data_IF_740751585875
#
_entry.id   IF_740751585875
#
_cell.length_a   1.000
_cell.length_b   1.000
_cell.length_c   1.000
_cell.angle_alpha   90.00
_cell.angle_beta   90.00
_cell.angle_gamma   90.00
#
_symmetry.space_group_name_H-M   'P 1'
#
loop_
_entity.id
_entity.type
_entity.pdbx_description
1 polymer ?
#
# COMPACT_ATOMS: atom_id res chain seq x y z
N UNK A 1 -18.81 -6.43 -13.19
CA UNK A 1 -19.05 -6.46 -11.58
C UNK A 1 -20.02 -7.01 -10.75
N UNK A 2 -19.74 -7.68 -9.61
CA UNK A 2 -20.76 -7.86 -8.98
C UNK A 2 -21.43 -7.38 -7.99
N UNK A 3 -22.56 -7.60 -7.53
CA UNK A 3 -23.35 -6.70 -6.58
C UNK A 3 -22.44 -6.41 -5.45
N UNK A 4 -21.36 -7.18 -4.97
CA UNK A 4 -20.36 -7.06 -3.88
C UNK A 4 -19.58 -5.57 -4.38
N UNK A 5 -18.77 -5.96 -5.41
CA UNK A 5 -17.54 -5.20 -5.72
C UNK A 5 -17.95 -3.30 -5.81
N UNK A 6 -19.36 -3.36 -6.16
CA UNK A 6 -20.18 -2.22 -5.99
C UNK A 6 -20.75 -1.16 -4.41
N UNK A 7 -20.47 -2.83 -3.82
CA UNK A 7 -20.95 -2.22 -2.47
C UNK A 7 -20.01 -2.02 -1.54
N UNK A 8 -18.74 -2.81 -1.71
CA UNK A 8 -17.45 -2.18 -1.36
C UNK A 8 -16.97 -1.10 -2.23
N UNK A 9 -16.93 -0.63 -3.18
CA UNK A 9 -15.87 0.91 -3.76
C UNK A 9 -17.42 2.03 -3.05
N UNK A 10 -18.70 2.20 -2.40
CA UNK A 10 -19.23 3.12 -2.31
C UNK A 10 -19.29 2.83 -0.65
N UNK A 11 -18.66 2.22 -0.33
CA UNK A 11 -18.19 2.11 1.60
C UNK A 11 -16.86 2.56 1.42
N UNK A 12 -15.90 2.02 0.72
CA UNK A 12 -14.19 2.76 0.13
C UNK A 12 -14.50 4.40 0.14
N UNK A 13 -15.54 4.61 -0.86
CA UNK A 13 -15.83 6.27 -1.51
C UNK A 13 -16.24 6.96 0.36
N UNK A 14 -17.23 6.28 0.99
CA UNK A 14 -17.53 6.57 2.02
C UNK A 14 -16.89 6.97 2.95
N UNK A 15 -15.92 5.82 3.62
CA UNK A 15 -14.24 6.00 4.46
C UNK A 15 -13.72 6.59 3.84
N UNK A 16 -13.70 7.21 2.66
CA UNK A 16 -12.22 8.14 2.26
C UNK A 16 -12.64 9.40 2.40
N UNK A 17 -14.14 9.59 2.07
CA UNK A 17 -14.63 11.26 2.61
C UNK A 17 -14.39 11.38 4.23
N UNK A 18 -14.96 10.31 5.23
CA UNK A 18 -14.57 10.42 6.52
C UNK A 18 -13.32 11.14 6.64
N UNK A 19 -12.61 9.95 6.20
CA UNK A 19 -11.01 10.34 7.04
C UNK A 19 -10.78 11.52 6.20
N UNK A 20 -10.75 12.07 4.91
CA UNK A 20 -10.20 13.33 4.64
C UNK A 20 -11.53 14.65 5.49
N UNK A 21 -12.43 14.19 6.06
CA UNK A 21 -13.17 15.58 7.31
C UNK A 21 -12.30 15.15 8.37
N UNK A 22 -12.04 13.78 8.62
CA UNK A 22 -10.72 13.73 10.06
C UNK A 22 -9.91 14.59 9.82
N UNK A 23 -9.08 14.19 8.92
CA UNK A 23 -8.20 14.61 8.39
C UNK A 23 -7.65 16.07 8.38
N UNK A 24 -9.11 17.17 7.86
CA UNK A 24 -8.92 18.21 8.12
C UNK A 24 -8.98 18.84 9.27
N UNK A 25 -9.93 18.41 9.76
CA UNK A 25 -10.08 18.92 11.05
C UNK A 25 -9.09 18.75 12.42
N UNK A 26 -8.11 17.30 12.15
CA UNK A 26 -6.97 17.42 12.68
C UNK A 26 -5.62 18.74 12.21
N UNK A 27 -5.63 18.75 11.33
CA UNK A 27 -5.23 19.82 10.59
C UNK A 27 -5.61 21.25 11.22
N UNK A 28 -6.36 21.44 11.88
CA UNK A 28 -6.64 22.51 12.39
C UNK A 28 -6.20 23.18 13.80
N UNK A 29 -5.97 21.89 14.30
CA UNK A 29 -4.95 21.84 15.68
C UNK A 29 -3.42 21.84 15.03
N UNK A 30 -2.13 22.28 15.74
CA UNK A 30 -0.91 22.10 15.46
C UNK A 30 -0.21 21.10 16.21
N UNK A 31 -0.65 20.38 16.99
CA UNK A 31 0.00 19.78 18.00
C UNK A 31 -0.66 18.09 17.40
N UNK A 32 -2.10 18.19 16.20
CA UNK A 32 -2.74 17.27 15.60
C UNK A 32 -1.92 16.93 14.35
N UNK A 33 -1.60 18.29 13.67
CA UNK A 33 -1.44 17.85 12.56
C UNK A 33 -0.47 16.98 11.78
N UNK A 34 0.46 16.15 12.79
CA UNK A 34 0.85 14.93 12.34
C UNK A 34 0.24 13.74 12.08
N UNK A 35 -0.91 13.88 13.37
CA UNK A 35 -1.60 12.65 12.93
C UNK A 35 -2.51 12.66 11.27
N UNK A 36 -2.79 14.31 10.92
CA UNK A 36 -3.52 14.49 9.48
C UNK A 36 -2.42 13.94 8.52
N UNK A 37 -1.26 13.79 8.67
CA UNK A 37 -0.02 13.80 7.56
C UNK A 37 0.07 12.51 7.97
N UNK A 38 -0.14 11.38 8.64
CA UNK A 38 0.11 10.04 8.80
C UNK A 38 -1.50 8.97 8.28
N UNK A 39 -2.78 9.78 8.11
CA UNK A 39 -3.70 9.62 7.59
C UNK A 39 -3.72 9.57 5.90
N UNK A 40 -2.30 10.74 5.16
CA UNK A 40 -2.69 11.11 4.02
C UNK A 40 -2.83 9.43 3.09
N UNK A 41 -1.57 8.94 3.93
CA UNK A 41 -1.54 7.61 3.22
C UNK A 41 -2.51 6.09 2.96
N UNK A 42 -3.00 6.33 3.96
CA UNK A 42 -4.97 5.88 4.55
C UNK A 42 -5.90 6.07 3.22
N UNK A 43 -6.05 7.65 3.50
CA UNK A 43 -7.01 7.82 2.85
C UNK A 43 -6.71 7.51 0.60
N UNK A 44 -5.45 8.10 0.61
CA UNK A 44 -4.65 7.33 -0.47
C UNK A 44 -4.82 5.89 -0.99
N UNK A 45 -4.37 4.91 -0.25
CA UNK A 45 -4.68 3.62 -0.25
C UNK A 45 -6.65 3.42 -0.64
N UNK A 46 -7.24 3.94 0.16
CA UNK A 46 -8.51 3.77 0.30
C UNK A 46 -9.05 4.25 -1.14
N UNK A 47 -8.90 5.41 -1.75
CA UNK A 47 -9.12 5.65 -2.78
C UNK A 47 -8.65 4.84 -4.50
N UNK A 48 -7.36 4.53 -4.23
CA UNK A 48 -6.84 3.43 -5.13
C UNK A 48 -7.19 2.41 -5.02
N UNK A 49 -8.03 1.86 -3.89
CA UNK A 49 -8.28 0.83 -3.65
C UNK A 49 -10.01 0.95 -4.70
N UNK A 50 -11.08 1.88 -4.74
CA UNK A 50 -12.21 2.08 -4.87
C UNK A 50 -12.21 2.70 -6.13
N UNK A 51 -10.77 2.91 -6.93
CA UNK A 51 -11.20 3.75 -8.23
C UNK A 51 -10.30 2.58 -9.32
N UNK A 52 -9.25 2.05 -8.71
CA UNK A 52 -8.22 1.58 -9.72
C UNK A 52 -7.82 0.04 -9.96
N UNK A 53 -8.66 -0.54 -8.39
CA UNK A 53 -8.11 -2.01 -8.34
C UNK A 53 -8.91 -2.90 -9.23
N UNK A 54 -10.17 -2.79 -9.39
CA UNK A 54 -11.07 -3.96 -10.36
C UNK A 54 -10.54 -3.23 -12.21
N UNK A 55 -10.18 -2.28 -12.11
CA UNK A 55 -9.61 -1.86 -13.60
C UNK A 55 -8.76 -3.34 -13.98
N UNK A 56 -8.32 -3.80 -13.32
CA UNK A 56 -7.30 -4.93 -13.84
C UNK A 56 -8.23 -5.64 -14.77
N UNK A 57 -7.61 -5.66 -16.29
CA UNK A 57 -7.66 -6.56 -17.09
C UNK A 57 -9.26 -5.79 -18.33
N UNK A 58 -9.63 -4.37 -17.56
CA UNK A 58 -10.51 -3.37 -18.55
C UNK A 58 -9.48 -2.98 -19.88
N UNK A 59 -10.41 -2.95 -20.83
CA UNK A 59 -9.26 -2.80 -22.39
C UNK A 59 -10.23 -1.05 -22.25
N UNK A 60 -10.37 -0.54 -21.53
CA UNK A 60 -10.83 1.31 -21.18
C UNK A 60 -9.54 1.57 -21.24
N UNK A 61 -8.79 3.05 -22.43
CA UNK A 61 -7.62 4.09 -21.95
C UNK A 61 -7.42 3.89 -21.34
N UNK A 62 -6.24 4.07 -20.46
CA UNK A 62 -5.44 4.56 -19.56
C UNK A 62 -5.23 6.22 -19.39
N UNK A 63 -6.02 6.96 -18.31
CA UNK A 63 -5.83 8.89 -18.26
C UNK A 63 -4.54 8.39 -17.86
N UNK A 64 -4.16 10.08 -18.17
CA UNK A 64 -2.81 10.93 -17.95
C UNK A 64 -2.91 10.46 -16.23
N UNK A 65 -4.36 10.94 -15.62
CA UNK A 65 -4.33 10.55 -13.96
C UNK A 65 -4.19 9.97 -13.13
N UNK A 66 -4.86 8.77 -13.96
CA UNK A 66 -5.00 7.04 -13.91
C UNK A 66 -3.04 6.97 -13.84
N UNK A 67 -2.33 6.92 -15.11
CA UNK A 67 -0.94 6.97 -14.73
C UNK A 67 0.02 7.56 -13.51
N UNK A 68 -0.42 9.02 -13.20
CA UNK A 68 0.14 9.29 -12.32
C UNK A 68 -0.29 8.95 -10.57
N UNK A 69 -1.49 9.19 -10.68
CA UNK A 69 -1.92 8.33 -9.05
C UNK A 69 -1.31 6.69 -9.18
N UNK A 70 -0.98 5.56 -10.04
CA UNK A 70 -0.53 4.72 -10.07
C UNK A 70 0.62 4.52 -10.03
N UNK A 71 1.79 5.71 -10.52
CA UNK A 71 2.87 5.60 -10.29
C UNK A 71 2.93 6.24 -8.36
N UNK A 72 2.34 7.20 -8.02
CA UNK A 72 2.20 7.61 -6.75
C UNK A 72 2.11 6.18 -5.73
N UNK A 73 1.32 5.73 -6.20
CA UNK A 73 0.32 4.65 -5.33
C UNK A 73 1.80 3.59 -5.09
N UNK A 74 2.78 3.46 -6.04
CA UNK A 74 3.90 2.36 -6.25
C UNK A 74 5.24 3.09 -5.21
N UNK A 75 4.86 4.26 -5.57
CA UNK A 75 5.89 5.52 -4.63
C UNK A 75 5.71 5.05 -3.03
N UNK A 76 4.68 5.48 -2.76
CA UNK A 76 3.91 5.45 -1.12
C UNK A 76 4.07 4.50 -1.04
N UNK A 77 3.19 3.60 -1.72
CA UNK A 77 3.51 2.15 -1.21
C UNK A 77 5.03 1.14 -0.45
N UNK A 78 6.33 1.39 -1.38
CA UNK A 78 7.69 1.43 -1.43
C UNK A 78 8.06 1.99 -0.33
N UNK A 79 8.08 3.60 -0.05
CA UNK A 79 8.18 3.89 1.17
C UNK A 79 8.00 3.73 2.26
N UNK A 80 6.54 3.67 2.26
CA UNK A 80 5.41 3.36 3.49
C UNK A 80 6.34 1.82 3.91
N UNK A 81 5.90 0.92 3.35
CA UNK A 81 6.42 -0.69 3.49
C UNK A 81 8.08 -1.22 3.12
N UNK A 82 8.39 -0.58 2.42
CA UNK A 82 10.05 -0.26 2.21
C UNK A 82 10.71 0.55 3.43
N UNK A 83 10.31 1.57 3.96
CA UNK A 83 10.43 2.01 5.35
C UNK A 83 10.13 1.12 6.23
N UNK A 84 9.07 0.04 6.68
CA UNK A 84 9.17 -0.50 7.52
C UNK A 84 9.79 -1.66 7.57
N UNK A 85 9.72 -2.36 6.53
CA UNK A 85 10.93 -3.07 5.92
C UNK A 85 12.42 -3.26 6.42
N UNK A 86 12.83 -1.82 6.27
CA UNK A 86 14.33 -1.32 6.64
C UNK A 86 14.44 -1.16 8.05
N UNK A 87 13.21 -0.81 9.37
CA UNK A 87 13.30 -0.79 10.37
C UNK A 87 13.03 -1.66 10.55
N UNK A 88 12.56 -2.75 10.62
CA UNK A 88 12.47 -4.71 11.15
C UNK A 88 14.41 -5.24 10.49
N UNK A 89 14.72 -4.77 9.38
CA UNK A 89 15.96 -5.42 9.19
C UNK A 89 16.70 -4.44 10.05
N UNK A 90 17.12 -3.41 10.58
CA UNK A 90 17.65 -2.70 11.65
C UNK A 90 17.44 -3.21 12.93
N UNK A 91 16.08 -3.84 13.42
CA UNK A 91 15.99 -4.22 14.71
C UNK A 91 16.20 -5.67 14.64
N UNK A 92 16.27 -6.38 13.42
CA UNK A 92 16.81 -7.58 13.41
C UNK A 92 18.28 -7.58 13.53
N UNK A 93 19.21 -6.26 12.82
CA UNK A 93 20.77 -6.33 13.45
C UNK A 93 21.16 -6.12 14.47
N UNK A 94 20.29 -5.17 15.31
CA UNK A 94 20.63 -4.70 16.78
C UNK A 94 20.21 -6.05 17.40
N UNK A 95 19.15 -7.29 17.67
CA UNK A 95 18.63 -8.15 18.10
C UNK A 95 19.79 -9.39 18.11
N UNK A 96 20.92 -9.39 16.93
CA UNK A 96 21.93 -9.90 16.46
C UNK A 96 22.86 -9.74 17.24
N UNK A 97 23.07 -8.41 16.99
CA UNK A 97 24.45 -8.07 17.74
C UNK A 97 24.35 -7.89 19.41
N UNK A 98 23.28 -8.00 20.02
CA UNK A 98 22.78 -8.09 21.44
C UNK A 98 22.40 -9.47 21.69
N UNK A 99 22.92 -10.63 21.18
CA UNK A 99 22.88 -11.79 20.99
C UNK A 99 21.67 -12.61 21.62
N UNK A 100 20.59 -11.76 21.10
CA UNK A 100 19.19 -12.27 21.30
C UNK A 100 19.04 -13.40 20.82
N UNK A 101 18.02 -14.71 21.61
CA UNK A 101 17.56 -15.74 21.01
C UNK A 101 17.53 -15.82 19.05
N UNK A 102 18.06 -16.68 18.64
CA UNK A 102 18.07 -17.05 17.42
C UNK A 102 17.23 -16.76 16.57
N UNK A 103 15.69 -17.54 17.16
CA UNK A 103 14.69 -17.59 16.62
C UNK A 103 13.93 -16.38 16.57
N UNK A 104 14.18 -15.44 17.50
CA UNK A 104 13.57 -14.04 17.89
C UNK A 104 14.63 -13.16 16.51
N UNK A 105 15.60 -13.08 16.18
CA UNK A 105 16.31 -12.62 15.79
C UNK A 105 15.84 -13.04 14.09
N UNK A 106 15.91 -14.68 13.86
CA UNK A 106 15.21 -14.45 12.55
C UNK A 106 13.62 -14.06 11.92
N UNK A 107 12.70 -14.21 13.06
CA UNK A 107 11.40 -14.38 13.06
C UNK A 107 11.35 -12.33 12.69
N UNK A 108 12.01 -11.70 12.96
CA UNK A 108 12.07 -10.32 12.71
C UNK A 108 12.58 -9.95 11.09
N UNK A 109 13.64 -10.65 10.38
CA UNK A 109 14.37 -11.04 9.55
C UNK A 109 13.21 -11.03 8.47
N UNK A 110 12.60 -12.44 8.84
CA UNK A 110 11.89 -12.70 7.90
C UNK A 110 10.56 -12.32 7.85
N UNK A 111 9.86 -11.41 9.01
CA UNK A 111 8.70 -10.35 8.65
C UNK A 111 9.84 -8.94 8.02
N UNK A 112 10.98 -8.92 7.99
CA UNK A 112 11.55 -7.68 7.35
C UNK A 112 11.54 -8.27 5.43
N UNK A 113 11.87 -9.01 5.26
CA UNK A 113 11.87 -9.66 3.83
C UNK A 113 10.69 -10.07 3.59
N UNK A 114 9.48 -10.80 3.79
CA UNK A 114 7.95 -10.38 3.41
C UNK A 114 7.88 -9.06 3.21
N UNK A 115 7.44 -8.10 4.50
CA UNK A 115 7.31 -6.52 4.67
C UNK A 115 7.90 -6.23 2.63
N UNK A 116 9.48 -6.18 2.67
CA UNK A 116 10.05 -5.73 1.70
C UNK A 116 9.46 -6.61 0.29
N UNK A 117 9.41 -8.03 0.45
CA UNK A 117 8.50 -8.17 -0.91
C UNK A 117 7.27 -7.53 -1.08
N UNK A 118 6.10 -7.30 -0.42
CA UNK A 118 4.98 -6.52 -0.58
C UNK A 118 5.11 -5.00 -1.09
N UNK A 119 6.21 -4.62 -0.18
CA UNK A 119 6.90 -3.18 -0.61
C UNK A 119 6.88 -3.00 -2.48
N UNK A 120 7.68 -4.07 -3.08
CA UNK A 120 8.51 -4.18 -3.92
C UNK A 120 7.17 -4.47 -5.04
N UNK A 121 6.31 -5.79 -4.92
CA UNK A 121 5.34 -6.64 -5.78
C UNK A 121 3.70 -6.01 -5.33
N UNK A 122 3.52 -6.16 -4.84
CA UNK A 122 2.27 -5.34 -3.85
C UNK A 122 1.98 -7.17 -2.94
N UNK A 123 0.68 -7.09 -2.52
CA UNK A 123 -0.40 -7.94 -2.50
C UNK A 123 -1.27 -8.43 -3.60
N UNK A 124 -1.02 -9.61 -4.29
CA UNK A 124 -2.17 -10.12 -5.35
C UNK A 124 -3.36 -10.09 -4.46
N UNK A 125 -4.62 -10.76 -5.51
CA UNK A 125 -5.73 -11.13 -5.02
C UNK A 125 -5.46 -12.73 -3.83
N UNK A 126 -4.72 -13.05 -4.39
CA UNK A 126 -4.54 -14.88 -3.48
C UNK A 126 -3.58 -14.28 -2.95
N UNK A 127 -3.24 -14.74 -1.39
CA UNK A 127 -2.44 -15.16 -0.56
C UNK A 127 -1.33 -16.08 -1.29
N UNK A 128 -0.42 -15.55 -2.01
CA UNK A 128 0.57 -16.34 -2.64
C UNK A 128 1.35 -15.43 -3.66
N UNK A 129 2.75 -15.89 -3.37
CA UNK A 129 3.90 -15.10 -4.08
C UNK A 129 3.59 -15.14 -5.47
N UNK A 130 3.19 -15.90 -5.83
CA UNK A 130 3.10 -16.22 -7.73
C UNK A 130 2.08 -15.09 -8.08
N UNK A 131 0.40 -15.09 -7.26
CA UNK A 131 0.47 -13.92 -7.43
C UNK A 131 0.67 -12.73 -7.40
N UNK A 132 1.20 -12.29 -6.76
CA UNK A 132 1.57 -11.34 -6.19
C UNK A 132 2.81 -10.54 -7.83
N UNK A 133 3.47 -11.38 -8.02
CA UNK A 133 4.23 -11.53 -9.17
C UNK A 133 3.28 -11.35 -10.61
N UNK A 134 2.15 -11.69 -10.86
CA UNK A 134 1.51 -11.88 -11.83
C UNK A 134 1.06 -10.74 -11.89
N UNK A 135 0.36 -10.29 -10.59
CA UNK A 135 -0.79 -9.29 -10.24
C UNK A 135 0.45 -7.96 -10.78
N UNK A 136 1.29 -7.96 -10.04
CA UNK A 136 2.54 -6.73 -10.25
C UNK A 136 3.14 -6.68 -12.27
N UNK A 137 3.12 -7.72 -12.79
CA UNK A 137 3.43 -7.68 -14.37
C UNK A 137 2.47 -7.38 -14.95
N UNK A 138 0.81 -7.80 -14.62
CA UNK A 138 -0.15 -6.99 -15.40
C UNK A 138 -0.89 -5.68 -15.32
N UNK A 139 -0.23 -5.23 -14.02
CA UNK A 139 -0.63 -3.90 -13.41
C UNK A 139 0.36 -2.57 -14.07
N UNK A 140 2.12 -3.22 -14.46
CA UNK A 140 3.20 -3.06 -15.17
C UNK A 140 2.83 -3.01 -16.75
N UNK A 141 1.84 -4.31 -17.37
CA UNK A 141 1.75 -3.82 -18.69
C UNK A 141 0.65 -2.92 -19.06
N UNK A 142 -0.15 -3.07 -18.31
CA UNK A 142 -1.35 -1.82 -17.99
C UNK A 142 -0.91 -0.54 -18.48
N UNK A 143 -0.04 -0.02 -16.98
CA UNK A 143 0.07 1.11 -17.19
C UNK A 143 1.87 1.74 -17.42
N UNK A 144 2.34 0.49 -18.79
CA UNK A 144 3.39 1.00 -19.32
C UNK A 144 2.70 2.04 -20.73
N UNK A 145 3.81 3.46 -19.97
CA UNK A 145 3.88 4.22 -21.78
C UNK A 145 3.61 3.66 -22.66
N UNK A 146 3.27 3.71 -24.02
CA UNK A 146 3.29 3.78 -25.57
C UNK A 146 4.45 3.99 -25.74
#
# INVERSE_FOLDING_TARGET
MERWEIVERRVLVVVGIALIALAVWLATDTESVLFAVLLAPIIFWVFWQAFFEDKRGSSEPVSGAERLLYGTYLWVRRLVLGGCALLLLGLAIVAFKMSQDLTTTLLIAGLSMFVGWVAIFGAGNEKSMSDDLRTHRERRKRYRKP
#
